data_IF_200681349272
#
_entry.id   IF_200681349272
#
_cell.length_a   1.000
_cell.length_b   1.000
_cell.length_c   1.000
_cell.angle_alpha   90.00
_cell.angle_beta   90.00
_cell.angle_gamma   90.00
#
_symmetry.space_group_name_H-M   'P 1'
#
loop_
_entity.id
_entity.type
_entity.pdbx_description
1 polymer ?
#
# COMPACT_ATOMS: atom_id res chain seq x y z
N UNK A 1 53.22 -65.18 -2.22
CA UNK A 1 51.43 -66.26 -1.28
C UNK A 1 50.89 -65.41 -1.40
N UNK A 2 49.74 -66.08 -2.49
CA UNK A 2 49.35 -66.47 -2.70
C UNK A 2 47.63 -66.08 -1.69
N UNK A 3 46.70 -65.92 -1.72
CA UNK A 3 45.73 -66.60 -3.02
C UNK A 3 44.09 -65.57 -2.54
N UNK A 4 43.34 -64.61 -4.12
CA UNK A 4 42.40 -65.05 -4.69
C UNK A 4 41.12 -65.91 -3.67
N UNK A 5 40.20 -65.65 -4.03
CA UNK A 5 38.93 -65.65 -4.34
C UNK A 5 37.86 -64.88 -3.77
N UNK A 6 36.58 -64.43 -3.92
CA UNK A 6 35.80 -64.75 -5.05
C UNK A 6 35.04 -63.50 -5.03
N UNK A 7 34.77 -63.44 -6.53
CA UNK A 7 33.21 -62.69 -6.60
C UNK A 7 32.13 -63.31 -6.34
N UNK A 8 30.98 -62.75 -5.66
CA UNK A 8 29.20 -63.04 -5.64
C UNK A 8 29.11 -61.85 -5.52
N UNK A 9 27.87 -61.45 -7.05
CA UNK A 9 27.13 -60.84 -7.50
C UNK A 9 25.70 -61.00 -6.41
N UNK A 10 25.14 -59.33 -6.03
CA UNK A 10 23.84 -59.13 -5.89
C UNK A 10 23.30 -57.73 -6.78
N UNK A 11 22.69 -58.38 -7.97
CA UNK A 11 22.21 -57.17 -8.36
C UNK A 11 21.11 -57.23 -7.87
N UNK A 12 20.44 -56.15 -7.72
CA UNK A 12 18.65 -55.75 -7.66
C UNK A 12 18.13 -55.45 -7.04
N UNK A 13 17.94 -55.00 -5.84
CA UNK A 13 16.45 -54.97 -4.74
C UNK A 13 16.19 -53.54 -4.68
N UNK A 14 16.46 -52.47 -5.25
CA UNK A 14 16.78 -50.82 -5.20
C UNK A 14 15.29 -50.29 -6.43
N UNK A 15 14.76 -50.69 -7.23
CA UNK A 15 13.96 -50.07 -8.22
C UNK A 15 12.55 -50.30 -7.84
N UNK A 16 12.20 -51.12 -7.08
CA UNK A 16 10.54 -51.45 -7.28
C UNK A 16 9.86 -50.80 -5.97
N UNK A 17 10.50 -50.24 -5.28
CA UNK A 17 10.24 -49.60 -3.93
C UNK A 17 9.93 -47.73 -4.12
N UNK A 18 10.79 -47.32 -5.09
CA UNK A 18 10.02 -45.97 -5.37
C UNK A 18 9.52 -45.62 -6.25
N UNK A 19 8.98 -46.63 -7.59
CA UNK A 19 7.73 -46.90 -8.09
C UNK A 19 6.58 -46.36 -7.43
N UNK A 20 6.65 -47.52 -6.69
CA UNK A 20 5.30 -47.46 -5.81
C UNK A 20 4.91 -46.35 -5.11
N UNK A 21 5.69 -45.54 -4.69
CA UNK A 21 5.40 -44.79 -3.69
C UNK A 21 4.77 -43.35 -4.43
N UNK A 22 5.08 -43.33 -5.54
CA UNK A 22 4.86 -42.39 -6.60
C UNK A 22 3.80 -42.71 -7.48
N UNK A 23 2.73 -43.90 -7.20
CA UNK A 23 1.44 -44.48 -8.04
C UNK A 23 0.51 -43.97 -7.10
N UNK A 24 0.75 -44.26 -5.63
CA UNK A 24 -0.69 -44.16 -5.33
C UNK A 24 -0.52 -42.23 -4.39
N UNK A 25 -0.47 -41.30 -5.29
CA UNK A 25 -0.61 -40.01 -4.75
C UNK A 25 -1.99 -39.19 -5.63
N UNK A 26 -2.81 -39.85 -6.83
CA UNK A 26 -3.62 -39.75 -7.62
C UNK A 26 -5.08 -40.39 -6.84
N UNK A 27 -4.99 -40.02 -5.31
CA UNK A 27 -6.70 -40.40 -4.61
C UNK A 27 -7.45 -38.95 -5.85
N UNK A 28 -8.66 -39.70 -6.57
CA UNK A 28 -9.58 -39.32 -7.33
C UNK A 28 -10.59 -38.71 -5.77
N UNK A 29 -10.00 -36.84 -5.63
CA UNK A 29 -10.74 -36.27 -4.97
C UNK A 29 -12.39 -36.47 -5.41
N UNK A 30 -13.25 -37.03 -4.04
CA UNK A 30 -14.87 -36.68 -4.61
C UNK A 30 -15.21 -35.69 -4.53
N UNK A 31 -16.46 -35.23 -5.31
CA UNK A 31 -17.07 -34.15 -5.57
C UNK A 31 -17.33 -33.50 -4.34
N UNK A 32 -17.21 -33.53 -2.75
CA UNK A 32 -16.97 -32.95 -1.50
C UNK A 32 -15.83 -32.35 -1.38
N UNK A 33 -14.87 -32.85 -2.13
CA UNK A 33 -13.22 -32.08 -2.53
C UNK A 33 -13.26 -31.04 -2.95
N UNK A 34 -14.14 -30.68 -4.06
CA UNK A 34 -13.90 -29.51 -4.31
C UNK A 34 -14.75 -28.49 -3.63
N UNK A 35 -15.70 -28.07 -2.87
CA UNK A 35 -16.41 -27.44 -1.96
C UNK A 35 -15.29 -26.92 -1.03
N UNK A 36 -14.26 -28.30 -0.60
CA UNK A 36 -13.49 -27.81 0.38
C UNK A 36 -12.02 -27.10 -0.23
N UNK A 37 -11.69 -27.31 -1.05
CA UNK A 37 -10.35 -27.06 -1.89
C UNK A 37 -10.45 -26.38 -3.30
N UNK A 38 -11.76 -25.55 -3.27
CA UNK A 38 -11.68 -24.77 -4.84
C UNK A 38 -11.49 -26.00 -5.63
N UNK A 39 -12.32 -25.22 -6.75
CA UNK A 39 -12.29 -26.14 -8.48
C UNK A 39 -10.72 -26.10 -9.06
N UNK A 40 -10.22 -26.55 -10.08
CA UNK A 40 -9.62 -26.78 -10.61
C UNK A 40 -9.17 -25.23 -11.64
N UNK A 41 -10.13 -24.39 -12.10
CA UNK A 41 -10.86 -23.19 -12.69
C UNK A 41 -10.14 -22.29 -11.08
N UNK A 42 -10.61 -22.29 -9.85
CA UNK A 42 -10.69 -21.51 -8.96
C UNK A 42 -9.21 -21.53 -8.41
N UNK A 43 -8.53 -22.74 -8.85
CA UNK A 43 -7.04 -22.94 -8.32
C UNK A 43 -6.16 -21.99 -9.50
N UNK A 44 -6.88 -22.18 -10.67
CA UNK A 44 -6.06 -21.21 -11.50
C UNK A 44 -6.11 -19.48 -11.47
N UNK A 45 -7.60 -19.50 -11.05
CA UNK A 45 -7.77 -18.05 -10.85
C UNK A 45 -6.81 -17.15 -9.80
N UNK A 46 -6.97 -18.36 -8.68
CA UNK A 46 -5.75 -17.82 -7.29
C UNK A 46 -4.54 -17.65 -7.48
N UNK A 47 -3.88 -18.60 -8.46
CA UNK A 47 -2.56 -18.52 -9.14
C UNK A 47 -2.34 -17.21 -9.66
N UNK A 48 -2.97 -17.26 -10.65
CA UNK A 48 -2.73 -15.41 -11.27
C UNK A 48 -3.59 -14.25 -10.67
N UNK A 49 -3.95 -14.04 -9.66
CA UNK A 49 -4.18 -13.72 -8.47
C UNK A 49 -2.79 -13.25 -7.63
N UNK A 50 -2.46 -14.46 -7.29
CA UNK A 50 -1.01 -14.19 -6.53
C UNK A 50 -0.30 -14.06 -7.56
N UNK A 51 0.35 -14.64 -8.58
CA UNK A 51 1.29 -14.15 -9.43
C UNK A 51 0.82 -12.38 -9.25
N UNK A 52 0.15 -11.89 -9.98
CA UNK A 52 -0.29 -10.69 -10.22
C UNK A 52 -0.27 -9.77 -8.82
N UNK A 53 -0.66 -10.40 -7.56
CA UNK A 53 -0.63 -9.78 -6.20
C UNK A 53 1.29 -9.68 -6.09
N UNK A 54 1.60 -10.73 -6.08
CA UNK A 54 3.12 -11.04 -5.89
C UNK A 54 4.47 -10.52 -6.85
N UNK A 55 3.54 -9.75 -8.07
CA UNK A 55 4.37 -8.89 -8.97
C UNK A 55 3.89 -7.37 -8.12
N UNK A 56 2.84 -7.07 -7.79
CA UNK A 56 3.13 -5.61 -7.18
C UNK A 56 3.22 -5.92 -5.52
N UNK A 57 3.54 -7.11 -4.65
CA UNK A 57 4.59 -6.93 -3.92
C UNK A 57 5.48 -7.76 -3.93
N UNK A 58 6.50 -7.57 -5.13
CA UNK A 58 7.50 -7.79 -5.40
C UNK A 58 8.11 -6.52 -4.59
N UNK A 59 8.00 -5.32 -4.48
CA UNK A 59 8.00 -3.91 -4.52
C UNK A 59 7.61 -4.53 -2.39
N UNK A 60 7.24 -4.97 -1.40
CA UNK A 60 7.20 -5.26 -0.47
C UNK A 60 7.82 -5.03 0.56
N UNK A 61 8.76 -4.29 -0.01
CA UNK A 61 10.04 -3.73 1.03
C UNK A 61 9.35 -2.10 2.00
N UNK A 62 8.39 -2.04 2.09
CA UNK A 62 7.63 -1.02 2.29
C UNK A 62 6.00 -1.39 2.89
N UNK A 63 5.46 -1.03 4.03
CA UNK A 63 4.37 -1.26 4.35
C UNK A 63 3.69 0.78 4.60
N UNK A 64 3.24 1.15 4.24
CA UNK A 64 2.81 2.45 4.57
C UNK A 64 1.37 2.10 5.65
N UNK A 65 1.12 3.35 6.08
CA UNK A 65 -0.43 4.08 6.95
C UNK A 65 -0.86 5.19 6.70
N UNK A 66 -1.72 4.93 6.35
CA UNK A 66 -2.25 6.40 5.96
C UNK A 66 -3.17 6.58 7.07
N UNK A 67 -3.29 7.75 7.81
CA UNK A 67 -3.70 8.57 9.30
C UNK A 67 -4.75 9.33 8.53
N UNK A 68 -6.16 9.43 8.53
CA UNK A 68 -6.72 10.83 9.51
C UNK A 68 -7.49 10.73 10.52
N UNK A 69 -7.05 11.86 11.27
CA UNK A 69 -7.09 12.27 12.19
C UNK A 69 -8.36 13.84 11.82
N UNK A 70 -9.74 13.58 12.19
CA UNK A 70 -10.65 14.84 12.65
C UNK A 70 -10.47 15.27 13.63
N UNK A 71 -10.19 16.66 13.25
CA UNK A 71 -9.60 17.39 14.57
C UNK A 71 -11.28 18.37 15.34
N UNK A 72 -11.35 18.24 16.58
CA UNK A 72 -12.61 19.46 17.17
C UNK A 72 -11.66 21.05 16.18
N UNK A 73 -13.46 21.67 15.82
CA UNK A 73 -12.62 23.00 15.23
C UNK A 73 -11.25 24.02 16.17
N UNK A 74 -12.36 24.16 17.39
CA UNK A 74 -12.13 24.46 18.47
C UNK A 74 -10.54 24.26 18.83
N UNK A 75 -9.69 22.93 18.31
CA UNK A 75 -8.93 22.39 19.14
C UNK A 75 -7.77 22.12 18.21
N UNK A 76 -8.03 22.69 16.92
CA UNK A 76 -7.15 23.03 16.09
C UNK A 76 -5.74 23.25 16.27
N UNK A 77 -5.25 24.29 16.81
CA UNK A 77 -4.11 25.02 17.43
C UNK A 77 -3.08 24.32 18.03
N UNK A 78 -3.69 23.85 19.26
CA UNK A 78 -3.20 22.63 20.40
C UNK A 78 -3.28 21.75 19.52
N UNK A 79 -3.63 20.71 18.80
CA UNK A 79 -3.40 19.90 17.78
C UNK A 79 -2.68 20.14 17.17
N UNK A 80 -2.27 20.71 16.30
CA UNK A 80 -0.47 21.57 15.43
C UNK A 80 0.65 21.19 16.57
N UNK A 81 -0.01 22.14 17.27
CA UNK A 81 1.68 22.04 17.99
C UNK A 81 1.58 20.82 19.19
N UNK A 82 0.59 20.02 19.21
CA UNK A 82 0.80 18.23 20.00
C UNK A 82 1.52 17.54 18.85
N UNK A 83 1.32 17.72 17.76
CA UNK A 83 1.35 16.35 16.82
C UNK A 83 2.53 16.61 16.17
N UNK A 84 2.97 18.69 15.68
CA UNK A 84 4.25 19.02 15.63
C UNK A 84 5.17 19.04 15.97
N UNK A 85 5.41 18.57 17.68
CA UNK A 85 6.46 18.20 18.41
C UNK A 85 6.51 16.90 18.17
N UNK A 86 5.51 15.92 18.52
CA UNK A 86 5.52 14.38 18.73
C UNK A 86 6.12 13.79 17.45
N UNK A 87 5.53 14.16 16.18
CA UNK A 87 5.93 13.12 15.19
C UNK A 87 6.97 13.23 14.64
N UNK A 88 7.98 14.50 14.61
CA UNK A 88 9.42 14.72 13.98
C UNK A 88 9.95 14.09 15.05
N UNK A 89 9.64 13.92 16.06
CA UNK A 89 10.22 13.70 17.24
C UNK A 89 10.80 11.84 17.28
N UNK A 90 9.13 11.06 17.09
CA UNK A 90 9.17 9.97 16.93
C UNK A 90 9.88 9.15 15.59
N UNK A 91 9.68 9.92 14.28
CA UNK A 91 10.34 9.73 13.22
C UNK A 91 11.74 10.29 13.45
N UNK A 92 12.26 10.63 14.26
CA UNK A 92 13.83 10.81 14.33
C UNK A 92 14.34 9.89 15.29
N UNK A 93 13.76 8.99 15.98
CA UNK A 93 14.58 8.01 16.98
C UNK A 93 14.56 6.57 15.77
N UNK A 94 15.67 6.47 15.78
CA UNK A 94 16.34 5.21 14.98
C UNK A 94 15.72 3.76 15.30
N UNK A 95 15.14 3.93 16.74
CA UNK A 95 14.47 2.67 17.34
C UNK A 95 13.26 2.56 16.93
N UNK A 96 12.96 3.42 16.68
CA UNK A 96 11.16 3.82 16.23
C UNK A 96 11.01 2.75 14.67
N UNK A 97 12.21 2.83 14.03
CA UNK A 97 11.93 1.92 12.77
C UNK A 97 11.15 2.46 11.49
N UNK A 98 10.37 3.81 12.08
CA UNK A 98 9.08 4.55 10.84
C UNK A 98 10.21 5.69 10.42
N UNK A 99 8.84 5.99 9.05
CA UNK A 99 9.42 7.07 8.56
C UNK A 99 8.73 7.84 8.52
N UNK A 100 8.39 9.20 8.78
CA UNK A 100 7.36 9.67 8.30
C UNK A 100 7.88 10.46 7.10
N UNK A 101 6.47 10.47 5.75
CA UNK A 101 6.52 10.48 4.85
C UNK A 101 6.04 12.32 4.83
N UNK A 102 4.82 12.13 5.45
CA UNK A 102 4.62 13.38 5.41
C UNK A 102 3.00 13.63 6.02
N UNK A 103 3.03 14.61 6.43
CA UNK A 103 1.88 15.44 6.89
C UNK A 103 0.91 16.19 6.79
N UNK A 104 -0.59 16.62 6.25
CA UNK A 104 -0.97 17.72 5.80
C UNK A 104 -2.80 18.20 6.44
N UNK A 105 -2.79 19.57 6.06
CA UNK A 105 -4.18 19.55 6.64
C UNK A 105 -4.77 19.85 5.33
N UNK A 106 -6.00 19.38 5.65
CA UNK A 106 -7.22 19.62 4.46
C UNK A 106 -7.40 20.89 4.27
N UNK A 107 -7.26 21.23 2.98
CA UNK A 107 -7.61 23.17 2.74
C UNK A 107 -9.40 22.85 2.02
N UNK A 108 -9.69 21.94 1.14
CA UNK A 108 -11.09 21.49 0.21
C UNK A 108 -10.96 20.26 0.73
N UNK A 109 -12.75 20.07 0.68
CA UNK A 109 -12.69 18.71 1.28
C UNK A 109 -13.46 18.58 2.60
N UNK A 110 -13.15 17.32 3.34
CA UNK A 110 -13.45 17.47 4.89
C UNK A 110 -12.64 18.34 5.84
N UNK A 111 -12.77 19.41 6.02
CA UNK A 111 -11.98 20.48 6.66
C UNK A 111 -12.07 20.28 8.17
N UNK A 112 -10.45 20.42 8.51
CA UNK A 112 -10.26 20.03 10.19
C UNK A 112 -9.55 18.69 10.12
N UNK A 113 -9.99 17.81 9.07
CA UNK A 113 -9.01 16.98 8.78
C UNK A 113 -7.71 16.98 8.55
N UNK A 114 -6.95 16.27 9.18
CA UNK A 114 -5.34 15.93 8.87
C UNK A 114 -5.01 14.63 8.52
N UNK A 115 -4.11 14.85 7.73
CA UNK A 115 -3.96 13.01 6.47
C UNK A 115 -2.44 12.75 7.45
N UNK A 116 -2.41 12.09 7.64
CA UNK A 116 -0.64 11.69 7.53
C UNK A 116 0.00 10.44 7.77
N UNK A 117 0.85 10.21 6.43
CA UNK A 117 1.91 9.05 5.89
C UNK A 117 3.06 8.55 6.30
N UNK A 118 3.04 7.26 7.49
CA UNK A 118 3.79 6.62 7.11
C UNK A 118 4.29 5.46 6.77
N UNK A 119 5.77 5.18 6.59
CA UNK A 119 6.55 3.95 6.03
C UNK A 119 7.12 3.12 7.09
N UNK A 120 6.57 1.86 6.60
CA UNK A 120 7.37 1.13 7.79
C UNK A 120 7.90 -0.26 6.81
N UNK A 121 9.29 -0.71 7.43
CA UNK A 121 9.80 -1.88 6.61
C UNK A 121 9.25 -2.72 6.92
N UNK A 122 8.62 -3.34 6.02
CA UNK A 122 6.95 -4.70 5.99
C UNK A 122 6.54 -4.18 7.40
N UNK A 123 5.77 -5.52 7.06
CA UNK A 123 4.75 -5.40 8.26
C UNK A 123 5.19 -5.83 9.58
N UNK A 124 6.67 -6.42 9.48
CA UNK A 124 7.25 -6.73 10.70
C UNK A 124 7.43 -5.77 11.19
N UNK A 125 8.09 -4.86 10.34
CA UNK A 125 8.59 -3.60 10.88
C UNK A 125 7.47 -2.41 11.81
N UNK A 126 5.91 -2.90 11.00
CA UNK A 126 5.12 -1.85 11.58
C UNK A 126 4.69 -2.42 12.69
N UNK A 127 5.00 -3.61 13.36
CA UNK A 127 4.49 -4.29 14.65
C UNK A 127 5.98 -3.34 15.09
N UNK A 128 7.16 -3.71 15.46
CA UNK A 128 8.16 -3.51 15.98
C UNK A 128 8.47 -1.86 15.98
N UNK A 129 7.52 -1.06 15.36
CA UNK A 129 7.78 0.68 15.80
C UNK A 129 6.29 0.82 16.50
N UNK A 130 5.10 0.16 16.33
CA UNK A 130 3.92 0.40 17.38
C UNK A 130 4.62 0.12 18.74
N UNK A 131 5.38 -1.01 18.58
CA UNK A 131 6.12 -1.66 20.18
C UNK A 131 7.27 -0.83 20.74
N UNK A 132 8.07 -0.29 19.63
CA UNK A 132 8.63 0.98 20.01
C UNK A 132 8.19 2.17 21.06
N UNK A 133 7.18 2.87 19.70
CA UNK A 133 6.55 4.09 20.35
C UNK A 133 5.90 3.79 21.56
N UNK A 134 5.07 3.16 21.57
CA UNK A 134 4.31 2.62 22.95
C UNK A 134 4.55 2.40 24.43
N UNK A 135 6.47 2.48 24.03
CA UNK A 135 7.36 1.83 25.23
C UNK A 135 7.92 3.68 25.48
N UNK A 136 7.28 4.44 24.75
CA UNK A 136 8.37 6.08 24.76
C UNK A 136 7.63 6.36 26.38
N UNK A 137 8.21 6.92 27.25
CA UNK A 137 7.69 7.39 28.48
C UNK A 137 6.59 8.60 28.07
N UNK A 138 6.53 9.37 26.77
CA UNK A 138 6.09 10.66 26.79
C UNK A 138 4.60 10.04 26.02
N UNK A 139 4.26 8.82 25.34
CA UNK A 139 3.87 8.61 24.42
C UNK A 139 2.64 8.40 25.25
N UNK A 140 2.26 7.84 27.06
CA UNK A 140 0.55 7.72 27.44
C UNK A 140 0.05 9.11 27.14
N UNK A 141 0.87 9.97 27.48
CA UNK A 141 0.46 11.65 27.86
C UNK A 141 0.07 12.02 26.53
N UNK A 142 1.15 11.96 25.16
CA UNK A 142 0.62 12.40 24.02
C UNK A 142 -0.95 11.45 23.18
N UNK A 143 -1.24 10.38 23.37
CA UNK A 143 -1.95 9.90 23.40
C UNK A 143 -3.17 10.25 24.04
N UNK A 144 -3.49 10.41 25.62
CA UNK A 144 -4.41 11.10 26.31
C UNK A 144 -4.48 12.39 26.05
N UNK A 145 -3.63 13.25 25.68
CA UNK A 145 -3.85 14.74 24.71
C UNK A 145 -4.77 14.37 23.60
N UNK A 146 -4.04 13.74 22.69
CA UNK A 146 -4.55 13.52 21.59
C UNK A 146 -5.68 13.15 21.27
N UNK A 147 -6.40 12.13 22.34
CA UNK A 147 -8.09 11.25 21.93
C UNK A 147 -8.66 12.98 23.16
N UNK A 148 -8.42 13.88 23.30
CA UNK A 148 -9.14 15.27 23.62
C UNK A 148 -9.40 15.73 22.53
N UNK A 149 -8.37 16.28 21.40
CA UNK A 149 -8.16 17.18 20.48
C UNK A 149 -9.18 16.49 18.95
N UNK A 150 -9.05 15.32 19.07
CA UNK A 150 -9.48 15.16 17.73
C UNK A 150 -11.50 14.20 18.15
N UNK A 151 -11.82 13.81 17.03
CA UNK A 151 -13.18 13.46 17.43
C UNK A 151 -13.32 12.03 16.66
N UNK A 152 -12.65 11.65 15.53
CA UNK A 152 -12.49 10.55 15.19
C UNK A 152 -10.77 10.01 14.19
N UNK A 153 -10.14 9.23 14.67
CA UNK A 153 -8.90 8.76 13.80
C UNK A 153 -9.55 7.22 12.98
N UNK A 154 -8.87 7.06 12.06
CA UNK A 154 -8.96 6.46 10.92
C UNK A 154 -7.89 6.26 10.20
N UNK A 155 -7.47 4.48 10.12
CA UNK A 155 -5.94 4.65 9.70
C UNK A 155 -6.10 3.18 8.76
N UNK A 156 -5.35 3.17 7.93
CA UNK A 156 -5.36 1.90 6.92
C UNK A 156 -3.47 1.71 6.45
N UNK A 157 -3.89 0.10 6.70
CA UNK A 157 -2.15 -0.35 5.84
C UNK A 157 -2.16 -0.30 4.33
N UNK A 158 -1.67 0.09 3.77
CA UNK A 158 -1.45 0.00 2.12
C UNK A 158 0.07 0.07 1.86
N UNK A 159 -0.12 -0.64 0.89
CA UNK A 159 1.16 -1.40 0.03
C UNK A 159 1.25 -0.09 -1.56
N UNK A 160 2.36 0.67 -1.84
CA UNK A 160 2.71 1.32 -3.08
C UNK A 160 2.78 0.33 -4.05
N UNK A 161 2.09 1.03 -5.37
CA UNK A 161 2.51 0.14 -6.69
C UNK A 161 3.26 -0.46 -7.04
N UNK A 162 3.78 -1.53 -7.65
CA UNK A 162 4.80 -2.29 -7.87
C UNK A 162 5.87 -1.16 -9.13
N UNK A 163 4.99 -0.30 -9.92
CA UNK A 163 5.18 0.45 -11.30
C UNK A 163 5.62 1.40 -10.54
N UNK A 164 5.06 2.02 -9.23
CA UNK A 164 5.23 3.88 -9.09
C UNK A 164 6.74 3.37 -8.32
N UNK A 165 7.59 4.85 -8.84
CA UNK A 165 8.72 4.79 -8.08
C UNK A 165 8.83 5.53 -6.68
N UNK A 166 9.34 4.78 -5.91
CA UNK A 166 9.87 4.99 -4.48
C UNK A 166 10.71 6.50 -4.27
N UNK A 167 10.30 7.56 -4.23
CA UNK A 167 11.37 8.54 -3.39
C UNK A 167 11.47 8.75 -2.28
N UNK A 168 12.83 9.16 -2.35
CA UNK A 168 12.70 9.84 -1.02
C UNK A 168 12.00 11.21 -0.74
N UNK A 169 11.42 11.45 0.60
CA UNK A 169 10.98 13.09 0.48
C UNK A 169 11.55 13.83 0.00
N UNK A 170 10.46 15.30 -0.57
CA UNK A 170 10.64 16.04 -1.48
C UNK A 170 10.26 17.40 -1.03
N UNK A 171 10.96 18.21 -0.84
CA UNK A 171 10.05 19.65 -0.39
C UNK A 171 9.92 20.13 -2.35
N UNK A 172 8.54 19.91 -2.60
CA UNK A 172 7.89 20.54 -3.90
C UNK A 172 7.49 21.97 -3.72
N UNK A 173 6.21 21.96 -2.13
CA UNK A 173 6.00 23.71 -2.26
C UNK A 173 4.72 23.75 -2.81
N UNK A 174 4.00 24.69 -3.07
CA UNK A 174 2.41 24.48 -3.27
C UNK A 174 1.24 23.76 -2.53
N UNK A 175 0.17 23.32 -3.35
CA UNK A 175 -0.28 22.40 -2.77
C UNK A 175 -0.89 21.08 -2.81
N UNK A 176 -1.11 20.13 -2.34
CA UNK A 176 -0.99 18.55 -3.12
C UNK A 176 -2.53 18.31 -2.97
N UNK A 177 -2.45 17.06 -4.08
CA UNK A 177 -4.22 16.87 -4.49
C UNK A 177 -4.15 15.15 -3.71
N UNK A 178 -4.70 14.79 -2.72
CA UNK A 178 -4.76 13.42 -2.76
C UNK A 178 -6.17 12.84 -3.07
N UNK A 179 -5.90 12.41 -3.68
CA UNK A 179 -7.38 11.35 -4.41
C UNK A 179 -7.65 9.79 -3.96
N UNK A 180 -8.89 9.70 -2.99
CA UNK A 180 -8.83 8.30 -3.00
C UNK A 180 -10.27 7.16 -3.49
N UNK A 181 -10.02 6.51 -4.41
CA UNK A 181 -10.87 6.18 -4.90
C UNK A 181 -11.65 4.68 -4.31
N UNK A 182 -12.85 4.18 -4.08
CA UNK A 182 -13.09 2.85 -3.66
C UNK A 182 -13.53 2.47 -4.78
N UNK A 183 -12.90 1.15 -5.12
CA UNK A 183 -13.15 0.45 -6.17
C UNK A 183 -14.74 -0.90 -5.94
N UNK A 184 -15.39 -1.18 -7.11
CA UNK A 184 -16.04 -2.08 -7.10
C UNK A 184 -15.01 -3.21 -6.55
N UNK A 185 -15.34 -4.15 -5.13
CA UNK A 185 -14.98 -5.42 -5.45
C UNK A 185 -14.66 -6.56 -6.33
N UNK A 186 -12.73 -6.73 -6.35
CA UNK A 186 -12.07 -8.19 -7.51
C UNK A 186 -11.99 -7.08 -8.39
N UNK A 187 -12.08 -5.47 -8.80
CA UNK A 187 -11.73 -4.97 -9.75
C UNK A 187 -10.39 -4.34 -9.86
N UNK A 188 -9.41 -4.60 -7.88
CA UNK A 188 -8.15 -3.98 -8.50
C UNK A 188 -7.12 -4.22 -9.17
N UNK A 189 -7.27 -5.25 -9.62
CA UNK A 189 -6.02 -5.82 -10.79
C UNK A 189 -6.23 -5.08 -12.43
N UNK A 190 -7.70 -5.17 -12.28
CA UNK A 190 -7.93 -4.92 -13.72
C UNK A 190 -7.99 -3.48 -13.66
N UNK A 191 -8.59 -2.26 -12.83
CA UNK A 191 -7.85 -0.33 -12.70
C UNK A 191 -6.54 -0.45 -12.58
N UNK A 192 -5.88 -1.23 -11.77
CA UNK A 192 -4.10 -1.22 -11.82
C UNK A 192 -4.15 -1.59 -13.34
N UNK A 193 -4.32 -2.38 -13.71
CA UNK A 193 -3.42 -2.57 -15.51
C UNK A 193 -3.68 -1.54 -16.52
N UNK A 194 -5.04 -0.98 -16.13
CA UNK A 194 -5.46 0.17 -17.07
C UNK A 194 -4.77 1.30 -16.49
N UNK A 195 -5.06 1.57 -14.79
CA UNK A 195 -4.43 3.24 -14.48
C UNK A 195 -2.66 2.77 -15.29
N UNK A 196 -1.87 2.02 -14.51
CA UNK A 196 -0.41 1.79 -15.27
C UNK A 196 -0.77 2.37 -16.23
N UNK A 197 -1.34 2.19 -17.28
CA UNK A 197 -0.94 2.49 -18.82
C UNK A 197 -0.86 3.94 -18.78
N UNK A 198 -2.67 4.54 -18.72
CA UNK A 198 -2.61 5.74 -18.36
C UNK A 198 -1.77 6.95 -17.35
N UNK A 199 -0.82 6.29 -16.50
CA UNK A 199 -0.27 7.00 -15.57
C UNK A 199 1.24 7.71 -16.36
N UNK A 200 1.61 7.26 -17.63
CA UNK A 200 2.73 7.63 -18.23
C UNK A 200 2.27 8.88 -19.19
N UNK A 201 1.16 9.12 -19.23
CA UNK A 201 0.65 10.42 -19.87
C UNK A 201 0.67 11.02 -18.70
N UNK A 202 -0.22 10.68 -18.05
CA UNK A 202 -0.88 11.48 -16.65
C UNK A 202 1.13 12.17 -15.60
N UNK A 203 2.06 11.35 -15.66
CA UNK A 203 3.18 12.03 -15.35
C UNK A 203 4.03 12.96 -16.51
N UNK A 204 3.41 12.95 -17.51
CA UNK A 204 4.52 13.60 -18.63
C UNK A 204 3.61 15.06 -18.45
N UNK A 205 2.73 15.14 -17.59
CA UNK A 205 2.34 17.31 -17.24
C UNK A 205 2.17 17.19 -15.61
N UNK A 206 2.04 16.12 -14.67
CA UNK A 206 2.18 16.37 -13.13
C UNK A 206 2.72 15.26 -12.39
N UNK A 207 3.26 16.31 -11.63
CA UNK A 207 3.54 15.66 -10.69
C UNK A 207 3.45 14.84 -9.41
N UNK A 208 3.45 13.47 -9.68
CA UNK A 208 3.23 12.63 -8.75
C UNK A 208 4.12 12.50 -7.78
N UNK A 209 3.76 12.33 -6.28
CA UNK A 209 4.26 12.21 -5.45
C UNK A 209 4.15 10.47 -4.47
N UNK A 210 3.26 10.00 -4.50
CA UNK A 210 2.63 8.24 -4.34
C UNK A 210 1.86 8.17 -4.76
N UNK A 211 1.74 6.21 -5.14
CA UNK A 211 0.34 5.79 -5.31
C UNK A 211 0.21 4.38 -4.52
N UNK A 212 -0.84 4.05 -3.66
CA UNK A 212 -0.92 2.90 -2.95
C UNK A 212 -2.00 2.13 -2.72
N UNK A 213 -2.42 1.19 -2.76
CA UNK A 213 -3.54 0.52 -2.87
C UNK A 213 -3.89 -0.14 -1.23
N UNK A 214 -4.97 -0.07 -0.27
CA UNK A 214 -5.44 -0.72 0.94
C UNK A 214 -4.90 -2.01 1.06
N UNK A 215 -4.57 -2.38 1.93
CA UNK A 215 -4.73 -3.73 2.34
C UNK A 215 -5.73 -4.28 3.87
N UNK A 216 -5.47 -3.19 4.50
CA UNK A 216 -6.02 -3.54 5.53
C UNK A 216 -6.98 -2.22 5.97
N UNK A 217 -7.76 -2.20 6.32
CA UNK A 217 -8.52 -1.05 7.11
C UNK A 217 -9.75 -0.61 5.73
N UNK A 218 -10.03 0.23 5.20
CA UNK A 218 -11.23 0.60 4.06
C UNK A 218 -10.42 -0.22 2.49
N UNK A 219 -10.72 -1.62 2.67
CA UNK A 219 -10.50 -2.49 1.15
C UNK A 219 -10.99 -1.84 0.26
N UNK A 220 -10.54 -2.31 -1.00
CA UNK A 220 -10.91 -1.54 -2.48
C UNK A 220 -10.34 -0.33 -2.27
N UNK A 221 -9.81 0.29 -1.53
CA UNK A 221 -9.23 1.85 -1.43
C UNK A 221 -7.71 1.67 -1.84
N UNK A 222 -7.80 2.55 -3.23
CA UNK A 222 -6.44 3.00 -3.70
C UNK A 222 -6.63 4.81 -3.53
N UNK A 223 -5.01 4.90 -3.28
CA UNK A 223 -4.47 6.67 -2.69
C UNK A 223 -3.62 7.15 -4.01
N UNK A 224 -4.07 7.79 -4.41
CA UNK A 224 -2.64 8.32 -4.87
C UNK A 224 -2.38 10.43 -4.80
N UNK A 225 -1.45 10.63 -4.55
CA UNK A 225 -1.06 11.95 -4.33
C UNK A 225 -0.33 12.56 -5.37
N UNK A 226 -0.83 14.11 -5.76
CA UNK A 226 -0.29 15.02 -6.78
C UNK A 226 0.05 16.41 -6.15
N UNK A 227 0.95 16.96 -6.70
CA UNK A 227 1.63 17.88 -6.26
C UNK A 227 1.35 19.03 -7.14
N UNK A 228 0.91 20.52 -6.81
CA UNK A 228 0.80 21.48 -7.90
C UNK A 228 1.00 22.97 -7.06
N UNK A 229 1.40 23.38 -8.19
CA UNK A 229 2.14 24.69 -7.39
C UNK A 229 0.60 25.67 -6.95
N UNK A 230 0.06 25.74 -7.48
CA UNK A 230 -1.45 26.30 -7.00
C UNK A 230 -2.68 25.17 -7.76
N UNK A 231 -4.37 26.11 -7.23
CA UNK A 231 -5.12 25.49 -8.39
C UNK A 231 -5.58 25.52 -9.79
N UNK A 232 -4.62 26.96 -10.04
CA UNK A 232 -4.91 26.82 -11.15
C UNK A 232 -4.02 26.27 -12.31
N UNK A 233 -2.85 25.98 -11.53
CA UNK A 233 -2.01 24.50 -12.77
C UNK A 233 -2.40 23.87 -12.46
N UNK A 234 -3.06 23.42 -11.40
CA UNK A 234 -3.62 21.99 -11.06
C UNK A 234 -4.87 21.78 -12.64
N UNK A 235 -5.39 23.11 -12.35
CA UNK A 235 -6.71 22.83 -13.45
C UNK A 235 -5.99 22.57 -15.44
N UNK A 236 -4.76 23.42 -15.71
CA UNK A 236 -4.30 23.83 -16.60
C UNK A 236 -3.66 22.41 -17.00
N UNK A 237 -3.31 21.61 -16.10
CA UNK A 237 -2.28 20.12 -15.93
C UNK A 237 -3.33 19.19 -16.21
N UNK A 238 -4.20 19.18 -15.67
CA UNK A 238 -5.66 18.09 -15.55
C UNK A 238 -6.15 18.23 -17.21
N UNK A 239 -6.31 19.46 -17.63
CA UNK A 239 -6.95 19.80 -18.91
C UNK A 239 -5.78 19.39 -19.89
N UNK A 240 -4.21 19.70 -19.90
CA UNK A 240 -3.38 18.88 -20.80
C UNK A 240 -3.13 17.92 -20.99
N UNK A 241 -3.94 16.95 -19.68
CA UNK A 241 -3.49 15.61 -19.66
C UNK A 241 -4.33 15.00 -20.81
N UNK A 242 -5.78 15.82 -21.32
CA UNK A 242 -6.36 15.23 -21.80
C UNK A 242 -6.00 15.17 -23.35
N UNK A 243 -5.12 15.96 -23.99
CA UNK A 243 -4.40 16.23 -25.15
C UNK A 243 -3.62 15.00 -25.62
N UNK A 244 -2.90 14.22 -24.37
CA UNK A 244 -1.89 13.46 -23.95
C UNK A 244 -2.44 11.69 -24.64
N UNK A 245 -2.34 11.03 -25.71
CA UNK A 245 -2.38 9.81 -26.06
C UNK A 245 -2.50 9.10 -24.96
N UNK A 246 -3.55 8.12 -25.27
CA UNK A 246 -3.59 7.11 -24.27
C UNK A 246 -4.60 7.19 -22.28
N UNK A 247 -4.40 8.54 -22.09
CA UNK A 247 -4.99 9.11 -21.11
C UNK A 247 -6.66 8.96 -21.27
N UNK A 248 -7.49 9.55 -22.13
CA UNK A 248 -8.99 9.42 -22.56
C UNK A 248 -9.37 8.05 -22.58
N UNK A 249 -8.61 6.82 -23.19
CA UNK A 249 -8.84 5.46 -23.01
C UNK A 249 -8.54 5.20 -21.67
N UNK A 250 -8.01 5.13 -20.95
CA UNK A 250 -7.63 5.22 -19.22
C UNK A 250 -8.44 5.07 -18.69
N UNK A 251 -9.31 6.73 -19.00
CA UNK A 251 -10.39 7.47 -18.46
C UNK A 251 -11.40 7.02 -18.41
N UNK A 252 -11.79 6.03 -20.03
CA UNK A 252 -12.55 5.31 -19.96
C UNK A 252 -12.79 3.86 -19.24
N UNK A 253 -11.56 3.24 -19.18
CA UNK A 253 -11.72 2.03 -18.91
C UNK A 253 -11.58 2.03 -17.15
N UNK A 254 -11.03 2.91 -16.77
CA UNK A 254 -10.92 2.51 -15.27
C UNK A 254 -11.90 3.21 -13.99
N UNK A 255 -13.23 4.69 -14.76
CA UNK A 255 -14.20 5.22 -14.15
C UNK A 255 -15.47 4.09 -14.01
N UNK A 256 -15.32 3.60 -14.45
CA UNK A 256 -16.62 2.22 -14.36
C UNK A 256 -16.13 1.23 -13.52
N UNK A 257 -15.18 0.85 -13.00
CA UNK A 257 -14.57 0.30 -12.14
C UNK A 257 -14.34 0.97 -10.76
N UNK A 258 -14.97 1.91 -10.53
CA UNK A 258 -14.76 3.06 -9.34
C UNK A 258 -16.06 2.80 -8.57
N UNK A 259 -16.24 2.62 -7.48
CA UNK A 259 -17.73 2.61 -6.92
C UNK A 259 -17.84 4.11 -5.93
N UNK A 260 -16.71 4.72 -5.41
CA UNK A 260 -16.67 5.64 -4.98
C UNK A 260 -15.36 6.88 -5.07
N UNK A 261 -15.22 8.05 -5.49
CA UNK A 261 -14.27 9.08 -5.51
C UNK A 261 -14.60 10.23 -4.82
N UNK A 262 -13.22 9.97 -4.03
CA UNK A 262 -12.57 11.63 -3.09
C UNK A 262 -11.67 12.38 -3.69
N UNK A 263 -11.76 13.86 -3.87
CA UNK A 263 -10.38 14.31 -3.88
C UNK A 263 -10.36 15.37 -2.89
N UNK A 264 -9.30 15.61 -2.29
CA UNK A 264 -9.47 16.42 -1.55
C UNK A 264 -7.55 17.59 -1.42
N UNK A 265 -7.52 18.85 -1.53
CA UNK A 265 -6.59 19.92 -1.43
C UNK A 265 -5.80 19.41 0.04
N UNK A 266 -4.69 19.50 0.08
CA UNK A 266 -4.17 19.19 1.68
C UNK A 266 -3.55 20.17 1.37
N UNK A 267 -2.57 21.35 2.63
CA UNK A 267 -1.42 21.82 2.66
C UNK A 267 -0.98 21.04 3.91
N UNK A 268 0.45 21.42 3.09
CA UNK A 268 1.65 20.82 4.23
C UNK A 268 2.08 21.39 5.43
N UNK A 269 1.99 20.21 6.29
CA UNK A 269 2.56 20.69 7.41
C UNK A 269 3.60 21.26 8.37
N UNK A 270 4.15 22.32 8.47
CA UNK A 270 5.26 23.00 8.62
C UNK A 270 6.94 21.86 9.02
N UNK A 271 6.13 20.55 9.75
CA UNK A 271 7.08 19.60 10.25
C UNK A 271 7.08 18.41 8.91
N UNK A 272 6.42 18.98 8.09
CA UNK A 272 6.09 17.96 6.88
C UNK A 272 7.57 17.26 5.93
N UNK A 273 7.87 16.08 5.84
CA UNK A 273 9.01 15.99 4.73
C UNK A 273 8.84 16.11 3.44
N UNK A 274 7.49 15.72 3.13
CA UNK A 274 7.35 15.98 1.84
C UNK A 274 6.21 17.04 1.93
N UNK A 275 6.73 18.17 1.39
CA UNK A 275 6.28 19.73 1.81
C UNK A 275 6.08 20.34 0.46
#
# INVERSE_FOLDING_TARGET
>A
MQSLGSLSTARGVGNQQEAEVASQGQQKRGPLSSLIYGTKEGHHFDKDIERSFSQVLARGKYVHSIVFHEVKPDKVDEYVQLVGEWYPKVASLPENKVNLVGSWRTQVGDIDTFVHIWEYQRYAGYHESLHAISRHPDFPDFERKLRTLITKTQTSLMQEFSFWPTTPPRKLGGLFELRSYTLHPGNLLEWETHWRRGLKARREVMEGVGAWFVQVGELNTVHHLWQFANLEERKIRREQSWSIEGWAETVHKTVPLIQTMKSRILIPMPWSPVA
#
